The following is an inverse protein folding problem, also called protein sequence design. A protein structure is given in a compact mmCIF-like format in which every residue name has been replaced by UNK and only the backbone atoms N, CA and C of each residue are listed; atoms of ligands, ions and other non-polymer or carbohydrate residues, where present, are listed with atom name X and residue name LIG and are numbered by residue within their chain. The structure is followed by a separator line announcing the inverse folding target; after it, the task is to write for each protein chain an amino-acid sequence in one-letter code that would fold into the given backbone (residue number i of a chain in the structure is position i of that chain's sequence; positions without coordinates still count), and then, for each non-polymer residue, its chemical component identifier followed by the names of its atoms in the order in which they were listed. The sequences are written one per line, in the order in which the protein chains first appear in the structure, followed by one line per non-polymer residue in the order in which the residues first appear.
data_IF_459094412136
#
_entry.id   IF_459094412136
#
_cell.length_a   1.000
_cell.length_b   1.000
_cell.length_c   1.000
_cell.angle_alpha   90.00
_cell.angle_beta   90.00
_cell.angle_gamma   90.00
#
_symmetry.space_group_name_H-M   'P 1'
#
loop_
_entity.id
_entity.type
_entity.pdbx_description
1 polymer ?
#
# COMPACT_ATOMS: atom_id res chain seq x y z
N UNK A 1 8.87 -2.47 6.35
CA UNK A 1 9.68 -1.77 7.26
C UNK A 1 10.40 -2.48 8.37
N UNK A 2 12.00 -2.98 8.75
CA UNK A 2 12.01 -3.35 10.58
C UNK A 2 13.20 -2.45 10.20
N UNK A 3 14.15 -2.91 11.58
CA UNK A 3 14.96 -1.93 12.13
C UNK A 3 16.03 -1.17 11.09
N UNK A 4 16.80 -1.50 10.44
CA UNK A 4 17.52 -1.45 9.88
C UNK A 4 17.44 -2.14 8.16
N UNK A 5 16.50 -1.82 7.74
CA UNK A 5 15.91 -1.74 6.31
C UNK A 5 14.90 -2.42 5.90
N UNK A 6 14.76 -2.54 4.59
CA UNK A 6 13.48 -3.28 4.05
C UNK A 6 12.93 -4.50 3.42
N UNK A 7 12.55 -5.47 3.98
CA UNK A 7 11.70 -6.65 2.89
C UNK A 7 11.09 -6.33 1.63
N UNK A 8 11.90 -6.70 0.50
CA UNK A 8 11.19 -6.61 -0.68
C UNK A 8 10.94 -7.87 -1.67
N UNK A 9 10.28 -7.57 -2.51
CA UNK A 9 10.15 -8.85 -3.66
C UNK A 9 11.16 -8.17 -4.72
N UNK A 10 12.01 -9.00 -5.56
CA UNK A 10 12.68 -8.80 -6.87
C UNK A 10 12.12 -9.68 -7.97
N UNK A 11 11.90 -9.17 -9.04
CA UNK A 11 11.73 -9.89 -9.90
C UNK A 11 13.45 -10.02 -10.58
N UNK A 12 13.37 -11.66 -11.07
CA UNK A 12 14.91 -11.55 -10.80
C UNK A 12 15.02 -12.15 -13.04
N UNK A 13 13.76 -12.86 -13.01
CA UNK A 13 13.15 -13.05 -15.13
C UNK A 13 12.01 -13.00 -14.78
N UNK A 14 11.61 -13.00 -16.01
CA UNK A 14 10.12 -13.12 -16.39
C UNK A 14 9.55 -13.81 -15.70
N UNK A 15 7.97 -13.69 -14.80
CA UNK A 15 7.30 -14.28 -13.57
C UNK A 15 8.04 -14.98 -12.96
N UNK A 16 9.58 -14.85 -12.52
CA UNK A 16 10.40 -15.48 -11.08
C UNK A 16 11.02 -14.29 -10.61
N UNK A 17 10.57 -14.52 -9.01
CA UNK A 17 10.35 -13.46 -8.24
C UNK A 17 11.46 -14.28 -6.97
N UNK A 18 12.25 -12.98 -6.52
CA UNK A 18 12.94 -13.54 -5.59
C UNK A 18 12.57 -12.35 -4.05
N UNK A 19 12.49 -13.10 -2.42
CA UNK A 19 12.63 -12.43 -0.98
C UNK A 19 14.00 -11.65 -1.05
N UNK A 20 14.09 -10.51 -0.80
CA UNK A 20 15.00 -9.80 -0.24
C UNK A 20 15.10 -8.89 0.56
N UNK A 21 16.33 -8.53 1.22
CA UNK A 21 16.11 -7.56 2.15
C UNK A 21 17.05 -6.58 1.57
N UNK A 22 17.04 -4.95 1.49
CA UNK A 22 17.10 -3.68 1.27
C UNK A 22 17.84 -3.72 2.55
N UNK A 23 19.25 -3.23 2.18
CA UNK A 23 20.17 -2.62 3.85
C UNK A 23 19.97 -1.23 3.63
N UNK A 24 20.06 -0.39 4.86
CA UNK A 24 19.58 0.97 4.89
C UNK A 24 20.97 1.49 5.12
N UNK A 25 21.94 1.05 5.54
CA UNK A 25 23.27 1.79 5.23
C UNK A 25 23.78 1.34 4.34
N UNK A 26 24.11 0.36 4.17
CA UNK A 26 24.70 0.13 2.76
C UNK A 26 23.99 0.03 1.43
N UNK A 27 22.24 0.19 1.45
CA UNK A 27 21.85 0.48 0.44
C UNK A 27 22.17 -0.56 -0.76
N UNK A 28 22.51 -1.96 -0.30
CA UNK A 28 22.57 -3.27 -0.97
C UNK A 28 21.14 -4.16 -1.02
N UNK A 29 20.76 -4.75 -1.91
CA UNK A 29 19.89 -5.81 -1.74
C UNK A 29 20.52 -7.09 -1.77
N UNK A 30 20.27 -8.00 -1.04
CA UNK A 30 20.28 -9.07 -0.74
C UNK A 30 19.52 -10.46 -0.83
N UNK A 31 19.64 -11.70 -1.24
CA UNK A 31 18.41 -12.68 -1.24
C UNK A 31 18.22 -12.91 0.14
N UNK A 32 17.16 -13.09 0.64
CA UNK A 32 16.33 -13.52 2.00
C UNK A 32 17.08 -15.08 2.28
N UNK A 33 17.82 -15.51 2.04
CA UNK A 33 18.27 -16.98 2.31
C UNK A 33 19.63 -17.43 3.59
N UNK A 34 19.71 -18.17 4.52
CA UNK A 34 20.78 -18.34 4.92
C UNK A 34 21.62 -19.79 4.60
N UNK A 35 21.05 -20.43 3.69
CA UNK A 35 21.73 -21.37 2.95
C UNK A 35 23.21 -20.72 2.31
N UNK A 36 24.60 -21.49 2.50
CA UNK A 36 26.11 -21.42 2.41
C UNK A 36 26.04 -21.68 1.03
N UNK A 37 26.21 -21.06 0.21
CA UNK A 37 26.56 -21.53 -1.19
C UNK A 37 25.32 -21.28 -2.33
N UNK A 38 24.37 -21.10 -1.81
CA UNK A 38 22.53 -20.82 -2.18
C UNK A 38 23.10 -20.50 -3.80
N UNK A 39 22.48 -20.54 -5.03
CA UNK A 39 22.55 -19.87 -6.12
C UNK A 39 21.51 -18.84 -6.23
N UNK A 40 20.85 -19.25 -5.06
CA UNK A 40 19.39 -18.33 -4.91
C UNK A 40 18.67 -17.74 -5.88
N UNK A 41 18.37 -19.42 -7.40
CA UNK A 41 18.07 -19.65 -8.57
C UNK A 41 16.92 -20.62 -8.36
N UNK A 42 16.54 -21.63 -7.91
CA UNK A 42 15.86 -22.50 -7.90
C UNK A 42 14.52 -22.58 -6.71
N UNK A 43 14.09 -23.87 -6.43
CA UNK A 43 13.23 -24.01 -5.33
C UNK A 43 13.96 -24.54 -4.04
N UNK A 44 15.24 -24.93 -4.22
CA UNK A 44 16.03 -25.01 -2.61
C UNK A 44 16.80 -24.13 -2.25
N UNK A 45 15.84 -22.71 -2.55
CA UNK A 45 16.15 -21.24 -2.01
C UNK A 45 14.92 -21.40 -1.35
N UNK A 46 15.09 -20.63 0.31
CA UNK A 46 13.90 -20.09 1.18
C UNK A 46 14.09 -18.43 0.49
N UNK A 47 14.20 -18.08 -0.43
CA UNK A 47 14.21 -16.53 -0.79
C UNK A 47 13.23 -16.37 -1.83
N UNK A 48 13.59 -18.18 -2.82
CA UNK A 48 12.97 -17.70 -4.74
C UNK A 48 11.58 -18.45 -4.46
N UNK A 49 11.15 -17.61 -5.61
CA UNK A 49 9.59 -17.83 -5.39
C UNK A 49 9.12 -17.85 -6.99
N UNK A 50 9.17 -19.31 -7.65
CA UNK A 50 8.85 -19.78 -8.69
C UNK A 50 7.83 -19.53 -9.81
N UNK A 51 7.95 -19.09 -10.91
CA UNK A 51 6.98 -18.76 -11.92
C UNK A 51 5.24 -18.76 -11.81
N UNK A 52 5.18 -20.33 -10.91
CA UNK A 52 3.77 -20.68 -10.35
C UNK A 52 3.53 -19.50 -9.36
N UNK A 53 3.68 -19.03 -8.54
CA UNK A 53 3.95 -18.03 -7.30
C UNK A 53 4.46 -16.60 -7.64
N UNK A 54 2.52 -16.18 -8.16
CA UNK A 54 2.60 -14.60 -8.38
C UNK A 54 2.68 -13.81 -7.10
N UNK A 55 4.02 -13.80 -6.62
CA UNK A 55 3.96 -12.56 -5.11
C UNK A 55 3.22 -11.76 -5.39
N UNK A 56 2.55 -10.85 -4.36
CA UNK A 56 1.82 -10.07 -4.62
C UNK A 56 2.11 -8.89 -3.38
N UNK A 57 2.44 -9.13 -2.51
CA UNK A 57 2.81 -8.75 -1.34
C UNK A 57 3.59 -8.59 -0.42
N UNK A 58 4.42 -8.13 0.21
CA UNK A 58 5.48 -8.64 1.52
C UNK A 58 5.18 -7.66 2.86
N UNK A 59 5.59 -8.10 3.84
CA UNK A 59 5.42 -7.37 5.55
C UNK A 59 6.06 -7.77 6.30
N UNK A 60 6.31 -6.99 7.18
CA UNK A 60 7.02 -7.52 8.37
C UNK A 60 6.36 -6.69 9.52
N UNK A 61 6.31 -7.39 10.49
CA UNK A 61 5.41 -7.82 11.94
C UNK A 61 6.02 -8.60 12.88
N UNK A 62 6.15 -8.24 13.61
CA UNK A 62 6.18 -9.12 15.20
C UNK A 62 7.73 -9.76 14.85
N UNK A 63 8.94 -9.44 14.39
CA UNK A 63 10.05 -9.85 13.88
C UNK A 63 9.89 -10.93 12.96
N UNK A 64 9.07 -11.10 12.16
CA UNK A 64 8.45 -12.21 11.01
C UNK A 64 8.14 -11.36 9.45
N UNK A 65 8.53 -11.77 8.30
CA UNK A 65 8.35 -11.52 7.13
C UNK A 65 6.97 -12.51 6.56
N UNK A 66 6.14 -11.96 5.98
CA UNK A 66 5.08 -12.34 5.81
C UNK A 66 5.02 -11.81 4.28
N UNK A 67 4.62 -12.96 3.54
CA UNK A 67 4.20 -12.73 1.90
C UNK A 67 2.81 -13.39 2.06
N UNK A 68 2.02 -12.57 0.61
CA UNK A 68 1.04 -12.81 -0.10
C UNK A 68 1.19 -13.43 -1.30
N UNK A 69 1.13 -14.23 -2.02
CA UNK A 69 1.28 -15.04 -3.24
C UNK A 69 -0.14 -15.71 -3.54
N UNK A 70 -0.36 -15.74 -4.92
CA UNK A 70 -1.23 -16.52 -5.71
C UNK A 70 -0.68 -17.49 -5.80
N UNK A 71 -1.11 -18.63 -5.99
CA UNK A 71 -0.89 -19.91 -6.60
C UNK A 71 -1.52 -20.30 -8.22
N UNK A 72 -0.34 -20.54 -9.26
CA UNK A 72 -1.43 -20.41 -10.39
C UNK A 72 -2.08 -21.76 -10.78
N UNK A 73 -1.35 -22.75 -9.97
CA UNK A 73 -1.70 -24.12 -9.58
C UNK A 73 -3.06 -24.95 -9.34
N UNK A 74 -3.33 -23.86 -8.35
CA UNK A 74 -5.01 -24.23 -7.39
C UNK A 74 -6.08 -23.06 -7.99
N UNK A 75 -5.53 -21.69 -8.52
CA UNK A 75 -5.51 -20.65 -8.17
C UNK A 75 -6.07 -19.51 -6.81
N UNK A 76 -5.81 -20.55 -5.68
CA UNK A 76 -5.62 -19.61 -4.73
C UNK A 76 -4.72 -18.70 -3.79
N UNK A 77 -5.05 -18.11 -3.47
CA UNK A 77 -4.35 -17.10 -2.38
C UNK A 77 -3.22 -17.54 -1.38
N UNK A 78 -2.35 -18.05 -0.71
CA UNK A 78 -2.11 -17.93 0.61
C UNK A 78 -1.08 -16.60 1.32
N UNK A 79 -1.53 -16.70 2.31
CA UNK A 79 -0.26 -16.04 3.48
C UNK A 79 0.61 -17.43 4.06
N UNK A 80 2.32 -17.16 3.58
CA UNK A 80 3.65 -17.21 4.22
C UNK A 80 4.26 -16.59 5.06
N UNK A 81 4.80 -17.49 6.09
CA UNK A 81 5.70 -17.13 6.91
C UNK A 81 6.96 -16.65 6.46
N UNK A 82 8.06 -16.19 6.66
CA UNK A 82 9.39 -16.41 6.73
C UNK A 82 10.00 -15.82 7.92
N UNK A 83 11.32 -16.83 7.88
CA UNK A 83 12.07 -15.66 9.17
C UNK A 83 12.61 -14.76 8.42
N UNK A 84 13.08 -13.59 9.53
CA UNK A 84 13.87 -13.14 9.00
C UNK A 84 15.56 -12.84 8.40
N UNK A 85 16.33 -13.76 8.62
CA UNK A 85 17.11 -14.64 8.10
C UNK A 85 17.02 -15.62 7.07
N UNK A 86 16.06 -15.61 6.54
CA UNK A 86 15.85 -16.87 5.58
C UNK A 86 15.63 -17.88 5.78
N UNK A 87 16.03 -18.46 7.04
CA UNK A 87 16.39 -20.24 7.84
C UNK A 87 15.08 -21.01 7.21
N UNK A 88 14.09 -20.04 7.44
CA UNK A 88 12.61 -20.97 7.01
C UNK A 88 11.47 -20.59 6.45
N UNK A 89 10.61 -21.37 5.69
CA UNK A 89 9.43 -20.70 5.07
C UNK A 89 8.70 -21.72 5.02
N UNK A 90 7.49 -21.04 5.74
CA UNK A 90 6.00 -21.51 6.15
C UNK A 90 4.89 -21.34 5.41
N UNK A 91 4.34 -22.09 4.80
CA UNK A 91 2.56 -21.86 4.54
C UNK A 91 1.68 -21.50 6.05
N UNK A 92 1.21 -20.31 6.10
CA UNK A 92 0.32 -20.21 7.38
C UNK A 92 -1.11 -21.03 6.75
N UNK A 93 -1.49 -20.65 6.12
CA UNK A 93 -2.92 -20.78 5.56
C UNK A 93 -3.33 -20.15 4.11
N UNK A 94 -4.94 -20.79 3.61
CA UNK A 94 -5.09 -20.12 2.39
C UNK A 94 -6.09 -18.87 2.98
N UNK A 95 -5.88 -18.01 2.05
CA UNK A 95 -6.62 -16.53 2.23
C UNK A 95 -8.14 -16.68 1.35
N UNK A 96 -7.85 -17.45 0.51
CA UNK A 96 -9.32 -17.63 -0.65
C UNK A 96 -8.82 -17.21 -2.54
N UNK A 97 -9.76 -17.88 -2.93
CA UNK A 97 -10.20 -17.47 -4.56
C UNK A 97 -8.94 -16.42 -4.90
N UNK A 98 -8.05 -16.39 -5.99
CA UNK A 98 -7.55 -15.27 -6.78
C UNK A 98 -8.33 -14.23 -7.46
N UNK A 99 -9.03 -13.64 -6.43
CA UNK A 99 -9.89 -12.25 -6.68
C UNK A 99 -9.47 -11.55 -5.52
N UNK A 100 -9.26 -10.17 -5.96
CA UNK A 100 -8.62 -9.67 -5.20
C UNK A 100 -8.99 -9.67 -3.64
N UNK A 101 -7.78 -10.97 -3.22
CA UNK A 101 -7.41 -10.80 -1.24
C UNK A 101 -6.27 -9.88 -1.07
N UNK A 102 -6.10 -8.86 -0.22
CA UNK A 102 -5.49 -8.40 -0.38
C UNK A 102 -4.98 -8.30 1.48
N UNK A 103 -3.89 -8.64 1.76
CA UNK A 103 -3.50 -7.81 3.29
C UNK A 103 -3.51 -6.20 3.34
N UNK A 104 -4.13 -6.39 3.97
CA UNK A 104 -4.00 -4.55 4.72
C UNK A 104 -3.62 -4.50 5.48
N UNK A 105 -3.19 -5.24 7.33
CA UNK A 105 -2.17 -4.77 8.34
C UNK A 105 -2.25 -5.92 8.84
N UNK A 106 -1.65 -6.05 9.92
CA UNK A 106 -1.24 -7.02 11.06
C UNK A 106 -1.33 -6.36 12.39
N UNK A 107 -1.86 -6.74 13.52
CA UNK A 107 -2.50 -6.50 14.66
C UNK A 107 -2.61 -7.40 15.81
N UNK A 108 -2.06 -7.39 16.93
CA UNK A 108 -2.49 -8.22 18.02
C UNK A 108 -2.58 -9.97 17.51
N UNK A 109 -1.54 -10.14 16.59
CA UNK A 109 -1.30 -11.84 16.54
C UNK A 109 -2.12 -12.03 15.33
N UNK A 110 -3.13 -11.52 14.42
CA UNK A 110 -4.13 -11.26 13.67
C UNK A 110 -4.11 -10.47 12.33
N UNK A 111 -3.84 -10.76 11.23
CA UNK A 111 -3.80 -10.54 9.68
C UNK A 111 -5.35 -10.12 9.44
N UNK A 112 -5.35 -8.83 8.39
CA UNK A 112 -6.48 -8.03 8.44
C UNK A 112 -6.43 -7.82 6.82
N UNK A 113 -7.66 -8.53 6.25
CA UNK A 113 -7.66 -9.04 5.07
C UNK A 113 -8.79 -8.56 4.24
N UNK A 114 -8.41 -7.84 3.10
CA UNK A 114 -9.69 -7.16 2.14
C UNK A 114 -9.97 -8.70 1.29
N UNK A 115 -11.39 -8.85 0.97
CA UNK A 115 -11.53 -9.68 -0.16
C UNK A 115 -13.08 -9.30 -0.78
N UNK A 116 -12.83 -9.40 -1.78
CA UNK A 116 -14.15 -9.26 -2.77
C UNK A 116 -15.15 -10.67 -2.92
N UNK A 117 -16.64 -10.36 -2.62
CA UNK A 117 -17.09 -11.77 -2.59
C UNK A 117 -18.03 -10.94 -3.94
N UNK A 118 -18.51 -11.85 -4.80
CA UNK A 118 -19.55 -11.79 -5.62
C UNK A 118 -18.82 -10.90 -7.45
N UNK A 119 -19.55 -10.56 -8.13
CA UNK A 119 -18.71 -10.26 -9.39
C UNK A 119 -17.30 -9.20 -9.52
N UNK A 120 -16.15 -9.65 -10.22
CA UNK A 120 -15.24 -8.46 -10.33
C UNK A 120 -15.18 -7.62 -11.41
N UNK A 121 -16.47 -7.50 -12.50
CA UNK A 121 -16.34 -7.52 -13.47
C UNK A 121 -16.88 -5.88 -13.29
N UNK A 122 -17.04 -5.53 -12.12
CA UNK A 122 -17.57 -3.61 -11.58
C UNK A 122 -18.84 -3.99 -12.46
N UNK A 123 -19.35 -4.41 -13.46
CA UNK A 123 -21.15 -4.38 -13.87
C UNK A 123 -22.42 -5.00 -13.04
N UNK A 124 -22.12 -5.21 -11.91
CA UNK A 124 -22.89 -5.84 -10.60
C UNK A 124 -22.86 -5.59 -9.24
N UNK A 125 -23.48 -5.73 -8.42
CA UNK A 125 -22.95 -5.53 -7.18
C UNK A 125 -21.81 -6.69 -6.72
N UNK A 126 -21.09 -6.18 -5.69
CA UNK A 126 -19.99 -7.19 -4.96
C UNK A 126 -19.97 -6.53 -3.50
N UNK A 127 -19.86 -8.08 -3.00
CA UNK A 127 -19.30 -7.32 -1.26
C UNK A 127 -17.65 -7.10 -0.99
N UNK A 128 -17.53 -5.42 -0.51
CA UNK A 128 -16.09 -6.02 0.00
C UNK A 128 -16.40 -5.92 1.68
N UNK A 129 -15.56 -7.06 1.56
CA UNK A 129 -15.47 -7.84 3.32
C UNK A 129 -14.19 -7.63 3.73
N UNK A 130 -13.97 -6.69 4.76
CA UNK A 130 -12.78 -6.85 5.75
C UNK A 130 -12.60 -8.20 6.69
N UNK A 131 -12.03 -8.77 6.58
CA UNK A 131 -11.49 -9.90 7.56
C UNK A 131 -10.90 -9.81 8.30
N UNK A 132 -11.03 -10.23 9.36
CA UNK A 132 -10.04 -10.78 11.31
C UNK A 132 -10.00 -11.76 10.85
N UNK A 133 -8.15 -12.28 10.46
CA UNK A 133 -7.83 -14.07 10.67
C UNK A 133 -6.87 -14.19 12.04
N UNK A 134 -6.97 -15.16 12.86
CA UNK A 134 -5.82 -15.34 13.58
C UNK A 134 -4.30 -15.65 12.68
N UNK A 135 -3.28 -15.33 13.27
CA UNK A 135 -2.56 -16.14 12.39
C UNK A 135 -2.17 -17.88 12.66
N UNK A 136 -2.67 -18.10 13.79
CA UNK A 136 -2.29 -19.66 13.49
C UNK A 136 -3.98 -20.11 12.96
N UNK A 137 -4.20 -19.45 12.58
CA UNK A 137 -5.66 -20.03 11.17
C UNK A 137 -7.04 -20.56 11.76
N UNK A 138 -6.99 -20.79 13.52
CA UNK A 138 -8.08 -21.10 13.84
C UNK A 138 -9.27 -19.62 14.09
N UNK A 139 -9.09 -18.58 14.27
CA UNK A 139 -10.52 -17.65 14.46
C UNK A 139 -10.52 -16.92 12.93
N UNK A 140 -11.49 -16.52 12.17
CA UNK A 140 -11.86 -16.21 10.81
C UNK A 140 -13.48 -15.32 11.24
N UNK A 141 -13.34 -14.10 11.34
CA UNK A 141 -14.68 -13.68 11.43
C UNK A 141 -14.57 -11.86 10.01
N UNK A 142 -15.71 -11.81 10.39
CA UNK A 142 -15.74 -10.53 8.89
C UNK A 142 -15.94 -9.43 9.99
N UNK A 143 -14.71 -8.39 10.15
CA UNK A 143 -15.01 -7.01 10.93
C UNK A 143 -15.73 -6.05 10.24
N UNK A 144 -15.87 -6.24 8.97
CA UNK A 144 -16.84 -5.15 8.00
C UNK A 144 -17.14 -5.31 6.66
N UNK A 145 -17.88 -4.89 6.50
CA UNK A 145 -18.82 -5.34 5.00
C UNK A 145 -19.25 -4.35 4.45
N UNK A 146 -19.36 -4.16 3.28
CA UNK A 146 -19.63 -2.85 1.99
C UNK A 146 -20.35 -3.62 0.55
N UNK A 147 -21.46 -3.18 0.56
CA UNK A 147 -21.92 -3.76 -1.10
C UNK A 147 -22.44 -2.51 -1.99
N UNK A 148 -21.47 -2.67 -2.88
CA UNK A 148 -21.55 -1.75 -4.30
C UNK A 148 -21.50 -2.52 -5.58
N UNK A 149 -21.29 -1.32 -6.77
CA UNK A 149 -20.69 -1.84 -8.07
C UNK A 149 -18.94 -1.72 -7.70
N UNK A 150 -18.52 -3.38 -7.87
CA UNK A 150 -17.23 -3.31 -7.56
C UNK A 150 -17.08 -2.61 -6.65
N UNK A 151 -17.48 -3.33 -5.18
CA UNK A 151 -16.75 -2.34 -4.21
C UNK A 151 -15.68 -2.90 -3.92
N UNK A 152 -14.39 -2.08 -3.43
CA UNK A 152 -13.48 -2.38 -2.84
C UNK A 152 -13.03 -1.31 -1.35
N UNK A 153 -12.14 -2.13 -0.88
CA UNK A 153 -11.98 -1.45 0.63
C UNK A 153 -10.03 -1.46 0.31
N UNK A 154 -9.48 -0.27 0.52
CA UNK A 154 -8.08 -0.11 -0.11
C UNK A 154 -7.26 1.07 1.10
N UNK A 155 -6.21 1.51 0.66
CA UNK A 155 -5.28 2.23 1.48
C UNK A 155 -5.05 2.14 3.25
N UNK A 156 -5.58 1.39 3.42
CA UNK A 156 -5.71 0.58 4.68
C UNK A 156 -4.23 1.35 5.59
N UNK A 157 -4.31 1.53 6.53
CA UNK A 157 -3.52 2.03 7.42
C UNK A 157 -3.80 1.95 9.20
N UNK A 158 -2.82 1.03 10.05
CA UNK A 158 -3.03 0.97 11.39
C UNK A 158 -2.24 2.36 12.27
N UNK A 159 -3.68 3.14 13.14
CA UNK A 159 -3.09 4.12 13.84
C UNK A 159 -3.90 4.12 15.26
N UNK A 160 -3.49 3.91 15.93
CA UNK A 160 -3.59 4.61 17.70
C UNK A 160 -4.92 3.44 17.80
N UNK A 161 -4.94 2.38 17.94
CA UNK A 161 -5.60 0.76 18.14
C UNK A 161 -6.91 0.80 17.16
N UNK A 162 -6.68 1.43 16.40
CA UNK A 162 -7.68 1.67 14.91
C UNK A 162 -6.86 1.29 13.41
N UNK A 163 -7.91 0.56 12.47
CA UNK A 163 -7.12 0.08 10.59
C UNK A 163 -8.57 0.98 10.62
N UNK A 164 -7.69 1.98 10.16
CA UNK A 164 -8.37 3.15 9.04
C UNK A 164 -8.23 2.86 7.74
N UNK A 165 -9.15 2.98 6.30
CA UNK A 165 -8.74 2.29 5.25
C UNK A 165 -10.14 3.17 4.10
N UNK A 166 -9.83 3.30 3.02
CA UNK A 166 -10.97 3.55 2.10
C UNK A 166 -12.06 3.43 1.69
N UNK A 167 -13.41 3.22 1.36
CA UNK A 167 -14.60 2.49 0.68
C UNK A 167 -14.28 3.17 -0.20
N UNK A 168 -14.47 2.27 -1.90
CA UNK A 168 -14.99 3.10 -2.95
C UNK A 168 -15.66 2.14 -3.60
N UNK A 169 -17.06 2.13 -4.51
CA UNK A 169 -17.14 1.89 -5.80
C UNK A 169 -15.87 1.68 -6.97
N UNK A 170 -15.88 0.63 -7.54
CA UNK A 170 -14.90 0.83 -9.60
C UNK A 170 -15.89 0.41 -9.94
N UNK A 171 -16.77 0.35 -9.85
CA UNK A 171 -18.06 -0.24 -10.44
C UNK A 171 -18.46 0.81 -11.80
N UNK A 172 -19.28 0.29 -12.62
CA UNK A 172 -20.30 1.29 -13.96
C UNK A 172 -21.78 0.42 -13.15
N UNK A 173 -23.03 1.47 -13.26
CA UNK A 173 -24.09 1.03 -13.15
C UNK A 173 -24.82 0.95 -14.09
N UNK A 174 -23.82 0.82 -15.43
CA UNK A 174 -24.32 0.95 -17.32
C UNK A 174 -23.64 -0.42 -17.26
N UNK A 175 -24.49 -1.21 -18.42
CA UNK A 175 -23.97 -2.17 -19.13
C UNK A 175 -23.59 -2.14 -20.25
N UNK A 176 -23.90 -0.61 -20.54
CA UNK A 176 -23.37 0.14 -22.10
C UNK A 176 -22.26 -0.52 -22.09
N UNK A 177 -21.42 -0.91 -23.52
CA UNK A 177 -20.11 -1.26 -23.88
C UNK A 177 -19.24 -0.34 -23.91
N UNK A 178 -19.44 1.21 -23.50
CA UNK A 178 -18.76 2.19 -23.75
C UNK A 178 -18.73 3.07 -22.43
N UNK A 179 -19.88 2.68 -21.35
CA UNK A 179 -19.65 3.52 -20.03
C UNK A 179 -18.18 3.39 -19.74
N UNK A 180 -18.00 4.89 -19.02
CA UNK A 180 -16.69 4.99 -18.36
C UNK A 180 -17.27 4.35 -17.00
N UNK A 181 -15.47 3.97 -16.42
CA UNK A 181 -15.38 3.62 -15.25
C UNK A 181 -15.95 5.00 -14.18
N UNK A 182 -17.06 4.75 -13.80
CA UNK A 182 -17.00 5.58 -12.19
C UNK A 182 -16.15 5.48 -11.04
N UNK A 183 -15.14 6.23 -10.52
CA UNK A 183 -15.36 5.63 -9.06
C UNK A 183 -15.89 6.65 -8.47
N UNK A 184 -16.76 5.94 -7.41
CA UNK A 184 -17.35 6.36 -6.22
C UNK A 184 -16.80 6.84 -4.66
N UNK A 185 -16.06 7.22 -4.94
CA UNK A 185 -15.17 7.09 -3.46
C UNK A 185 -16.36 7.75 -1.58
N UNK A 186 -16.06 6.66 -0.94
CA UNK A 186 -17.35 6.73 0.28
C UNK A 186 -16.54 7.34 0.92
N UNK A 187 -15.34 7.36 1.26
CA UNK A 187 -14.46 8.60 2.07
C UNK A 187 -14.01 7.47 3.30
N UNK A 188 -13.88 7.77 4.56
CA UNK A 188 -12.55 6.93 5.38
C UNK A 188 -13.19 6.71 6.35
N UNK A 189 -13.18 5.44 6.70
CA UNK A 189 -13.34 4.47 7.94
C UNK A 189 -12.19 3.90 9.13
N UNK A 190 -12.90 3.76 10.41
CA UNK A 190 -11.61 2.84 10.89
C UNK A 190 -12.67 2.17 12.09
N UNK A 191 -11.81 1.11 11.40
CA UNK A 191 -12.63 -0.35 12.24
C UNK A 191 -11.74 -0.35 13.56
N UNK A 192 -12.08 -0.34 15.34
CA UNK A 192 -11.46 -0.38 16.41
C UNK A 192 -11.28 -1.64 16.45
N UNK A 193 -9.92 -2.03 16.79
CA UNK A 193 -9.67 -3.23 17.18
C UNK A 193 -10.46 -3.38 18.64
N UNK A 194 -10.52 -2.78 19.63
CA UNK A 194 -10.95 -3.22 20.87
C UNK A 194 -12.36 -3.40 20.79
N UNK A 195 -13.11 -2.14 20.27
CA UNK A 195 -14.53 -2.56 20.24
C UNK A 195 -15.13 -3.45 19.44
N UNK A 196 -14.42 -4.00 18.25
CA UNK A 196 -14.82 -4.43 17.09
C UNK A 196 -15.69 -3.82 16.12
N UNK A 197 -16.09 -2.92 16.09
CA UNK A 197 -17.04 -1.49 15.32
C UNK A 197 -16.06 -0.77 14.53
N UNK A 198 -16.65 -0.45 12.97
CA UNK A 198 -16.39 -0.02 12.16
C UNK A 198 -17.34 1.26 12.44
N UNK A 199 -16.61 2.56 11.79
CA UNK A 199 -17.30 3.74 11.98
C UNK A 199 -16.86 5.15 11.07
N UNK A 200 -17.96 5.85 9.99
CA UNK A 200 -17.10 6.25 9.27
C UNK A 200 -16.82 7.42 9.66
N UNK A 201 -15.23 7.80 9.64
CA UNK A 201 -14.74 8.98 9.85
C UNK A 201 -14.87 10.53 8.86
N UNK A 202 -14.42 10.23 7.66
CA UNK A 202 -14.81 11.19 6.86
C UNK A 202 -15.45 11.07 5.57
N UNK A 203 -16.34 11.56 5.11
CA UNK A 203 -17.37 10.89 3.54
C UNK A 203 -16.61 11.95 2.52
N UNK A 204 -16.77 11.63 1.72
CA UNK A 204 -16.08 12.88 0.75
C UNK A 204 -15.37 11.46 -0.48
N UNK A 205 -15.18 12.48 -1.89
CA UNK A 205 -14.31 11.94 -2.79
C UNK A 205 -12.30 11.90 -2.02
N UNK A 206 -12.42 11.22 -1.29
CA UNK A 206 -10.91 11.50 -0.93
C UNK A 206 -9.95 9.91 -1.19
N UNK A 207 -9.02 10.48 -1.74
CA UNK A 207 -8.17 9.70 -2.69
C UNK A 207 -6.68 8.93 -1.47
N UNK A 208 -6.37 9.64 -0.86
CA UNK A 208 -5.45 8.62 0.51
C UNK A 208 -5.93 10.20 1.48
N UNK A 209 -4.99 9.37 2.71
CA UNK A 209 -5.27 9.97 3.90
C UNK A 209 -3.89 9.77 4.65
N UNK A 210 -3.38 10.05 5.59
CA UNK A 210 -2.33 9.92 6.67
C UNK A 210 -2.95 10.46 8.32
N UNK A 211 -2.92 9.66 9.09
CA UNK A 211 -2.54 10.40 10.60
C UNK A 211 -1.02 10.81 11.53
N UNK A 212 -1.54 12.04 12.27
CA UNK A 212 -0.22 12.25 12.83
C UNK A 212 -0.83 11.92 14.09
N UNK A 213 -0.70 10.61 14.73
CA UNK A 213 -0.83 10.20 16.13
C UNK A 213 -0.37 10.55 16.93
N UNK A 214 0.78 11.31 17.31
CA UNK A 214 1.00 12.79 18.09
C UNK A 214 -0.19 13.77 18.43
N UNK A 215 -0.07 14.54 17.17
CA UNK A 215 -1.48 15.18 17.19
C UNK A 215 -2.60 15.00 17.50
N UNK A 216 -2.92 14.05 16.79
CA UNK A 216 -4.53 13.19 16.68
C UNK A 216 -4.93 14.03 15.33
N UNK A 217 -3.99 14.47 13.88
CA UNK A 217 -4.52 14.74 13.19
C UNK A 217 -4.66 14.09 11.87
N UNK A 218 -5.84 14.18 11.26
CA UNK A 218 -5.51 13.22 10.23
C UNK A 218 -5.68 14.51 8.91
N UNK A 219 -4.70 14.11 8.14
CA UNK A 219 -4.31 14.84 6.69
C UNK A 219 -4.92 13.64 5.64
N UNK A 220 -6.13 14.14 4.52
CA UNK A 220 -7.02 13.50 3.57
C UNK A 220 -6.93 14.46 2.65
N UNK A 221 -6.64 14.29 1.13
CA UNK A 221 -6.71 14.80 -0.31
C UNK A 221 -8.06 14.33 -0.82
N UNK A 222 -8.75 15.10 -0.69
CA UNK A 222 -10.07 15.04 -1.65
C UNK A 222 -9.93 15.39 -3.00
N UNK A 223 -10.39 14.59 -4.10
CA UNK A 223 -10.01 14.53 -5.98
C UNK A 223 -10.81 15.90 -5.65
N UNK A 224 -10.13 16.53 -6.92
CA UNK A 224 -10.03 17.74 -7.38
C UNK A 224 -10.06 19.06 -6.66
N UNK A 225 -9.89 18.55 -5.44
CA UNK A 225 -9.90 20.30 -4.39
C UNK A 225 -8.71 20.65 -3.52
N UNK A 226 -8.36 19.05 -3.20
CA UNK A 226 -7.14 19.99 -2.08
C UNK A 226 -7.14 19.02 -1.05
N UNK A 227 -5.85 19.23 -0.09
CA UNK A 227 -5.30 19.00 1.20
C UNK A 227 -6.15 19.24 1.84
N UNK A 228 -6.49 18.78 3.04
CA UNK A 228 -7.35 18.78 4.27
C UNK A 228 -6.85 18.31 5.53
N UNK A 229 -7.11 19.28 6.42
CA UNK A 229 -6.66 18.59 7.98
C UNK A 229 -7.76 18.75 8.94
N UNK A 230 -7.47 18.19 9.93
CA UNK A 230 -8.65 17.82 11.15
C UNK A 230 -8.28 17.00 12.57
N UNK A 231 -8.17 17.53 13.43
CA UNK A 231 -8.33 16.76 14.33
C UNK A 231 -9.38 15.50 14.30
N UNK A 232 -9.13 14.02 14.93
CA UNK A 232 -9.73 12.89 15.01
C UNK A 232 -11.16 13.33 15.70
N UNK A 233 -10.79 14.52 17.06
CA UNK A 233 -12.11 13.99 17.89
C UNK A 233 -12.66 15.54 17.24
N UNK A 234 -12.60 16.46 16.10
CA UNK A 234 -13.43 16.91 15.70
C UNK A 234 -14.15 17.06 14.45
N UNK A 235 -15.72 17.53 14.15
CA UNK A 235 -16.09 17.01 12.71
C UNK A 235 -15.62 18.33 11.61
N UNK A 236 -15.25 19.24 11.97
CA UNK A 236 -14.45 20.21 10.94
C UNK A 236 -13.39 20.22 10.50
N UNK A 237 -13.24 20.17 9.43
CA UNK A 237 -12.00 20.19 8.80
C UNK A 237 -11.84 21.81 7.85
N UNK A 238 -10.46 21.55 7.93
CA UNK A 238 -9.92 22.84 7.61
C UNK A 238 -8.80 22.68 6.25
N UNK A 239 -9.46 23.30 5.11
CA UNK A 239 -8.50 23.31 3.86
C UNK A 239 -7.35 23.72 3.71
N UNK A 240 -5.74 23.18 3.60
CA UNK A 240 -4.53 23.65 3.87
C UNK A 240 -3.74 23.84 2.82
N UNK A 241 -3.98 23.54 1.47
CA UNK A 241 -3.69 23.83 0.23
C UNK A 241 -4.34 23.31 -0.92
N UNK A 242 -4.73 23.96 -1.69
CA UNK A 242 -5.98 24.33 -2.72
C UNK A 242 -5.17 23.22 -4.13
N UNK A 243 -5.25 22.60 -4.68
CA UNK A 243 -5.18 21.90 -5.92
C UNK A 243 -5.15 22.89 -6.66
N UNK A 244 -3.94 23.18 -7.49
CA UNK A 244 -3.73 23.81 -8.89
C UNK A 244 -4.39 23.82 -10.14
N UNK A 245 -4.98 24.42 -10.97
CA UNK A 245 -6.23 24.32 -11.80
C UNK A 245 -4.23 23.39 -13.11
N UNK A 246 -5.00 22.55 -14.14
CA UNK A 246 -4.23 21.70 -14.72
C UNK A 246 -3.19 20.52 -13.95
N UNK A 247 -2.98 20.45 -12.56
CA UNK A 247 -2.62 20.02 -11.56
C UNK A 247 -3.13 18.29 -11.60
N UNK A 248 -1.96 17.35 -11.75
CA UNK A 248 -2.76 16.15 -11.68
C UNK A 248 -3.22 15.63 -10.26
N UNK A 249 -4.32 15.02 -9.90
CA UNK A 249 -4.56 14.57 -8.57
C UNK A 249 -3.77 13.71 -7.59
N UNK A 250 -3.66 14.17 -6.52
CA UNK A 250 -3.00 13.11 -5.35
C UNK A 250 -3.26 11.33 -5.37
N UNK A 251 -2.93 10.49 -5.67
CA UNK A 251 -3.02 9.47 -5.32
C UNK A 251 -2.18 8.75 -4.27
N UNK A 252 -1.25 9.81 -3.35
CA UNK A 252 -0.74 9.25 -2.18
C UNK A 252 -0.36 10.30 -1.63
N UNK A 253 -0.77 10.16 -0.13
CA UNK A 253 -0.58 10.96 1.26
C UNK A 253 0.10 10.08 1.92
N UNK A 254 1.62 10.02 2.83
CA UNK A 254 2.04 9.82 3.93
C UNK A 254 2.55 11.22 4.75
N UNK A 255 2.77 10.89 5.86
CA UNK A 255 3.47 11.77 6.85
C UNK A 255 4.81 11.30 7.95
N UNK A 256 5.57 12.15 7.89
CA UNK A 256 6.92 11.50 8.27
C UNK A 256 6.86 11.54 10.00
N UNK A 257 6.29 12.75 10.76
CA UNK A 257 6.00 13.01 12.28
C UNK A 257 6.75 14.89 11.94
N UNK A 258 6.91 15.31 10.50
CA UNK A 258 7.42 16.37 9.96
C UNK A 258 6.98 17.03 8.92
N UNK A 259 7.18 16.20 8.05
CA UNK A 259 6.44 16.69 6.56
C UNK A 259 5.52 15.96 6.02
N UNK A 260 4.69 16.41 4.96
CA UNK A 260 3.75 15.58 4.40
C UNK A 260 4.62 15.38 3.26
N UNK A 261 4.15 14.32 2.70
CA UNK A 261 4.40 13.49 0.92
C UNK A 261 3.61 13.62 0.34
N UNK A 262 2.88 14.13 -1.07
CA UNK A 262 2.05 14.00 -1.65
C UNK A 262 2.81 13.54 -3.05
N UNK A 263 2.07 12.50 -3.82
CA UNK A 263 2.44 12.14 -4.82
C UNK A 263 1.23 11.96 -6.18
N UNK A 264 1.41 12.77 -6.95
CA UNK A 264 0.38 12.81 -7.95
C UNK A 264 0.72 11.82 -9.28
N UNK A 265 -0.64 11.41 -9.62
CA UNK A 265 -0.77 10.18 -10.73
C UNK A 265 0.06 10.00 -11.73
N UNK A 266 0.27 8.73 -11.90
CA UNK A 266 1.60 8.50 -13.12
C UNK A 266 1.50 8.16 -14.22
N UNK A 267 -0.13 7.84 -14.25
CA UNK A 267 -0.24 7.04 -15.45
C UNK A 267 -1.82 8.02 -16.00
N UNK A 268 -1.99 8.21 -17.18
CA UNK A 268 -3.08 8.69 -17.67
C UNK A 268 -4.12 7.71 -18.00
N UNK A 269 -5.41 7.76 -17.96
CA UNK A 269 -6.16 6.56 -18.36
C UNK A 269 -6.06 5.91 -19.37
N UNK A 270 -5.07 5.96 -20.10
CA UNK A 270 -4.78 5.77 -21.85
C UNK A 270 -3.28 4.90 -21.29
N UNK A 271 -2.76 4.58 -19.80
CA UNK A 271 -2.08 3.91 -19.72
C UNK A 271 -0.30 4.29 -20.15
N UNK A 272 -0.49 5.67 -20.50
CA UNK A 272 0.78 6.62 -20.73
C UNK A 272 1.73 6.69 -19.74
N UNK A 273 3.24 6.75 -19.50
CA UNK A 273 3.47 7.33 -18.26
C UNK A 273 3.85 8.91 -18.92
N UNK A 274 3.06 9.64 -17.92
CA UNK A 274 3.08 11.32 -17.19
C UNK A 274 4.69 11.16 -16.92
N UNK A 275 5.40 12.26 -17.59
CA UNK A 275 6.39 12.90 -17.13
C UNK A 275 6.18 14.12 -16.25
N UNK A 276 4.67 14.79 -16.35
CA UNK A 276 4.64 15.61 -15.16
C UNK A 276 4.12 15.33 -13.69
N UNK A 277 4.97 14.09 -13.33
CA UNK A 277 4.84 13.45 -11.73
C UNK A 277 5.30 14.33 -10.73
N UNK A 278 5.12 14.59 -9.88
CA UNK A 278 5.98 14.97 -8.95
C UNK A 278 5.75 14.47 -7.08
N UNK A 279 6.81 14.12 -6.61
CA UNK A 279 6.75 14.44 -5.43
C UNK A 279 6.65 15.60 -4.24
N UNK A 280 5.79 15.90 -4.13
CA UNK A 280 5.57 17.35 -3.29
C UNK A 280 6.01 17.08 -2.25
N UNK A 281 6.66 18.14 -1.43
CA UNK A 281 7.22 18.07 -0.04
C UNK A 281 6.63 19.25 1.08
N UNK A 282 5.92 19.01 2.13
CA UNK A 282 4.93 20.25 2.52
C UNK A 282 5.16 20.04 4.28
N UNK A 283 4.60 21.48 4.55
CA UNK A 283 4.85 21.92 5.83
C UNK A 283 3.05 20.90 6.43
N UNK A 284 3.02 20.61 7.79
CA UNK A 284 1.49 20.51 8.63
C UNK A 284 0.87 21.55 8.18
N UNK A 285 0.93 23.00 7.82
CA UNK A 285 0.27 24.07 7.14
C UNK A 285 -0.18 24.47 5.96
N UNK A 286 0.46 23.42 4.72
CA UNK A 286 -0.11 22.93 3.63
C UNK A 286 0.65 24.28 2.86
N UNK A 287 2.06 24.45 3.32
CA UNK A 287 3.33 24.64 2.58
C UNK A 287 3.73 24.17 1.39
N UNK A 288 4.02 24.32 0.33
CA UNK A 288 4.67 23.38 -0.55
C UNK A 288 6.20 24.14 0.24
N UNK A 289 7.24 23.03 0.48
CA UNK A 289 8.83 23.27 1.04
C UNK A 289 9.60 23.07 -0.03
N UNK A 290 9.44 22.13 -1.06
CA UNK A 290 10.15 21.06 -2.42
C UNK A 290 8.89 20.72 -3.13
N UNK A 291 9.40 20.49 -4.17
CA UNK A 291 9.00 19.70 -5.61
C UNK A 291 9.72 19.05 -6.39
N UNK A 292 9.95 17.92 -6.42
CA UNK A 292 10.59 17.03 -6.94
C UNK A 292 10.21 16.13 -7.82
N UNK A 293 11.05 15.94 -9.31
CA UNK A 293 10.56 15.45 -10.37
C UNK A 293 10.29 14.05 -10.19
N UNK A 294 9.57 13.30 -10.22
CA UNK A 294 9.24 11.70 -10.17
C UNK A 294 9.42 11.08 -11.67
N UNK A 295 9.45 11.57 -12.41
CA UNK A 295 10.01 11.37 -14.16
C UNK A 295 9.09 9.56 -14.55
N UNK A 296 7.71 9.50 -14.19
CA UNK A 296 6.92 8.75 -13.66
C UNK A 296 7.28 6.99 -13.12
N UNK A 297 8.04 7.24 -11.97
CA UNK A 297 8.38 6.67 -10.87
C UNK A 297 6.93 6.31 -10.71
N UNK A 298 6.62 5.03 -10.07
CA UNK A 298 5.88 4.45 -9.61
C UNK A 298 6.23 4.98 -7.88
N UNK A 299 5.72 5.18 -7.25
CA UNK A 299 5.79 5.87 -5.82
C UNK A 299 4.95 5.20 -4.84
N UNK A 300 6.04 4.06 -3.98
CA UNK A 300 5.72 4.28 -2.59
C UNK A 300 5.83 5.21 -1.87
N UNK A 301 5.24 6.15 -2.03
CA UNK A 301 5.58 7.52 -0.57
C UNK A 301 5.96 6.72 0.70
N UNK A 302 6.73 5.77 1.19
CA UNK A 302 7.25 6.30 2.39
C UNK A 302 8.92 5.73 2.42
N UNK A 303 9.24 5.70 3.63
CA UNK A 303 10.56 5.75 3.75
C UNK A 303 10.86 5.38 5.21
N UNK A 304 12.15 5.31 5.70
CA UNK A 304 12.24 5.13 7.24
C UNK A 304 12.30 6.68 7.70
N UNK A 305 13.15 6.90 8.95
CA UNK A 305 13.74 8.28 9.46
C UNK A 305 14.67 8.83 8.68
N UNK A 306 15.50 8.26 7.79
CA UNK A 306 16.67 8.53 7.01
C UNK A 306 16.30 9.11 5.90
N UNK A 307 15.48 7.85 4.84
CA UNK A 307 15.35 8.47 3.58
C UNK A 307 13.41 7.96 3.13
N UNK A 308 13.50 8.73 1.54
CA UNK A 308 12.23 8.23 1.38
C UNK A 308 12.59 7.57 -0.09
N UNK A 309 11.84 6.52 -0.72
CA UNK A 309 11.75 5.81 -1.70
C UNK A 309 11.42 5.81 -2.55
N UNK A 310 11.71 5.25 -3.86
CA UNK A 310 10.75 5.56 -5.11
C UNK A 310 11.20 4.24 -5.77
N UNK A 311 10.21 3.48 -6.93
CA UNK A 311 10.76 2.64 -7.92
C UNK A 311 10.21 2.96 -9.35
N UNK A 312 11.22 2.57 -10.73
CA UNK A 312 10.11 2.94 -12.31
C UNK A 312 9.18 2.22 -12.50
N UNK A 313 8.85 0.74 -12.02
CA UNK A 313 7.74 0.14 -12.20
C UNK A 313 7.41 -0.68 -10.90
N UNK A 314 6.08 -1.63 -10.63
CA UNK A 314 5.43 -2.33 -10.13
C UNK A 314 6.26 -3.71 -9.56
N UNK A 315 6.70 -3.83 -8.78
CA UNK A 315 7.52 -5.12 -8.00
C UNK A 315 9.22 -5.46 -8.73
N UNK A 316 9.62 -4.52 -9.43
CA UNK A 316 10.84 -5.21 -10.07
C UNK A 316 11.84 -3.96 -10.93
N UNK A 317 11.45 -3.07 -10.84
CA UNK A 317 12.67 -1.72 -11.47
C UNK A 317 13.10 -1.22 -10.74
N UNK A 318 14.39 -0.25 -11.49
CA UNK A 318 15.60 -0.01 -10.14
C UNK A 318 14.01 1.35 -8.65
N UNK A 319 15.02 0.90 -7.83
CA UNK A 319 14.77 1.79 -6.75
C UNK A 319 15.92 2.58 -6.83
N UNK A 320 15.18 3.56 -6.28
CA UNK A 320 15.59 5.02 -5.87
C UNK A 320 15.39 5.30 -4.50
N UNK A 321 16.66 6.37 -4.06
CA UNK A 321 16.15 7.34 -2.74
C UNK A 321 16.38 8.27 -2.56
N UNK A 322 15.84 9.16 -1.68
CA UNK A 322 16.22 10.60 -0.92
C UNK A 322 16.35 10.37 0.41
N UNK A 323 17.69 11.17 0.64
CA UNK A 323 18.24 11.10 2.14
C UNK A 323 16.73 12.03 2.54
N UNK A 324 16.42 12.18 3.41
CA UNK A 324 15.25 13.20 4.02
C UNK A 324 16.24 14.24 4.60
N UNK A 325 17.75 14.16 5.36
CA UNK A 325 18.53 15.49 5.49
C UNK A 325 18.42 16.23 4.40
N UNK A 326 18.72 16.20 2.98
CA UNK A 326 18.41 16.96 2.17
C UNK A 326 16.94 16.79 0.99
N UNK A 327 16.30 16.45 1.63
CA UNK A 327 14.96 16.55 1.16
C UNK A 327 13.92 18.03 0.73
N UNK A 328 14.23 18.52 1.53
CA UNK A 328 14.15 20.22 1.32
C UNK A 328 14.94 20.77 -0.30
N UNK A 329 16.02 20.68 -0.26
CA UNK A 329 16.73 20.89 -1.23
C UNK A 329 17.34 19.80 -2.68
N UNK A 330 16.85 18.63 -2.37
CA UNK A 330 16.96 17.51 -3.71
C UNK A 330 16.28 18.22 -5.02
N UNK A 331 16.59 17.66 -5.69
CA UNK A 331 16.22 17.90 -7.16
C UNK A 331 16.15 16.44 -8.05
N UNK A 332 16.83 15.63 -7.44
CA UNK A 332 17.16 14.24 -8.39
C UNK A 332 16.83 12.98 -7.43
N UNK A 333 16.82 12.13 -7.56
CA UNK A 333 16.84 10.87 -7.05
C UNK A 333 18.08 9.73 -7.06
N UNK A 334 18.36 9.08 -6.30
CA UNK A 334 19.84 8.51 -6.11
C UNK A 334 19.34 7.10 -6.59
N UNK A 335 20.20 6.59 -7.44
CA UNK A 335 19.51 4.90 -7.81
C UNK A 335 20.07 4.02 -6.31
N UNK A 336 19.43 3.14 -5.98
CA UNK A 336 19.95 1.75 -4.91
C UNK A 336 20.47 0.75 -5.95
N UNK A 337 21.63 0.68 -5.53
CA UNK A 337 22.85 -0.21 -5.57
C UNK A 337 22.36 -1.90 -5.87
#
# INVERSE_FOLDING_TARGET
KCENGYYCIEQIEAGTNRICYLDNETKNTIPLCSKAECSHTDENCNAYLSKKYNAQQIYYYNGMVYVIYNDDTDGLSYLEQVAPDGSYRKRLFEIGAVSPAYCLTFHDENVYIYQRQGSVSGYEESTAVLRRRSLDGKEDEHAYEYTGYGAVIHAAKSYGGKLFFLVEDEGRESTEQHAERTYTRKGIFAYDYAKKKTENISSGDITDYTVDEVSQTLYYYVFNDGLYKRKLSDSKAERIYKMVENETNICQLSFDGKYLYMSNEQYSVYFFKRTDTYLYVMDTDGNELNKIPTEGMYFTCFGDEQNVFGADSWGGGQKYYIEKADILTAKEWIPVN
#
